data_IF_908786783448
#
_entry.id   IF_908786783448
#
_cell.length_a   1.000
_cell.length_b   1.000
_cell.length_c   1.000
_cell.angle_alpha   90.00
_cell.angle_beta   90.00
_cell.angle_gamma   90.00
#
_symmetry.space_group_name_H-M   'P 1'
#
loop_
_entity.id
_entity.type
_entity.pdbx_description
1 polymer ?
#
# COMPACT_ATOMS: atom_id res chain seq x y z
N UNK A 1 5.18 3.44 23.68
CA UNK A 1 4.78 2.81 22.66
C UNK A 1 3.63 4.40 21.54
N UNK A 2 4.36 4.21 20.90
CA UNK A 2 4.66 5.72 20.10
C UNK A 2 4.37 5.29 18.65
N UNK A 3 3.63 5.50 17.74
CA UNK A 3 3.61 5.79 16.28
C UNK A 3 3.05 7.51 16.38
N UNK A 4 4.15 8.49 16.00
CA UNK A 4 4.14 9.19 15.59
C UNK A 4 4.31 10.11 14.29
N UNK A 5 3.36 10.62 14.25
CA UNK A 5 3.24 11.82 12.72
C UNK A 5 4.82 12.87 12.22
N UNK A 6 5.52 12.92 11.59
CA UNK A 6 6.31 13.99 11.22
C UNK A 6 5.92 14.65 10.07
N UNK A 7 5.70 15.93 10.32
CA UNK A 7 4.44 16.27 9.66
C UNK A 7 5.40 18.23 8.96
N UNK A 8 5.22 18.51 7.83
CA UNK A 8 5.51 19.77 6.97
C UNK A 8 5.70 19.71 5.35
N UNK A 9 5.73 20.71 4.96
CA UNK A 9 6.12 20.91 3.59
C UNK A 9 7.62 19.98 2.63
N UNK A 10 7.59 20.09 1.73
CA UNK A 10 8.83 19.87 0.97
C UNK A 10 10.05 20.34 1.25
N UNK A 11 11.19 19.42 1.35
CA UNK A 11 12.18 20.14 2.28
C UNK A 11 12.27 20.77 3.25
N UNK A 12 11.42 20.05 4.13
CA UNK A 12 11.20 20.92 5.48
C UNK A 12 12.35 20.10 6.74
N UNK A 13 13.08 19.18 5.64
CA UNK A 13 13.77 18.61 6.81
C UNK A 13 13.54 17.35 7.45
N UNK A 14 12.44 16.77 7.44
CA UNK A 14 11.82 15.56 7.55
C UNK A 14 12.63 14.10 6.92
N UNK A 15 13.00 13.87 6.02
CA UNK A 15 14.02 13.17 5.53
C UNK A 15 15.02 12.69 6.28
N UNK A 16 16.09 14.12 6.84
CA UNK A 16 17.65 14.50 7.16
C UNK A 16 16.80 13.89 8.41
N UNK A 17 15.73 14.15 9.30
CA UNK A 17 15.61 13.50 10.67
C UNK A 17 15.46 12.29 10.48
N UNK A 18 14.68 11.30 9.92
CA UNK A 18 14.90 10.37 9.66
C UNK A 18 16.04 9.08 9.88
N UNK A 19 16.61 9.29 8.69
CA UNK A 19 18.05 9.29 8.60
C UNK A 19 19.05 9.60 9.47
N UNK A 20 19.06 10.83 10.21
CA UNK A 20 19.79 10.85 11.44
C UNK A 20 19.64 9.80 12.82
N UNK A 21 18.34 9.36 12.64
CA UNK A 21 17.96 8.75 13.78
C UNK A 21 18.20 7.48 13.52
N UNK A 22 17.94 7.20 12.43
CA UNK A 22 18.76 5.68 12.20
C UNK A 22 19.97 5.83 11.98
N UNK A 23 20.50 6.48 11.67
CA UNK A 23 22.38 6.39 12.01
C UNK A 23 22.52 6.45 13.33
N UNK A 24 21.88 7.16 14.12
CA UNK A 24 22.30 6.82 15.59
C UNK A 24 21.54 5.37 15.95
N UNK A 25 20.73 4.56 15.51
CA UNK A 25 20.06 3.55 15.93
C UNK A 25 21.42 2.27 15.16
N UNK A 26 22.03 3.00 14.50
CA UNK A 26 23.10 2.14 14.25
C UNK A 26 24.27 1.83 14.76
N UNK A 27 24.83 3.46 15.38
CA UNK A 27 25.59 3.54 16.20
C UNK A 27 25.61 2.78 17.82
N UNK A 28 24.55 2.88 17.82
CA UNK A 28 23.35 2.10 19.39
C UNK A 28 23.40 0.78 18.93
N UNK A 29 23.89 0.42 18.28
CA UNK A 29 23.53 -1.64 17.72
C UNK A 29 22.10 -1.18 17.72
N UNK A 30 21.10 -0.67 17.47
CA UNK A 30 19.80 -1.12 18.03
C UNK A 30 19.11 -1.14 16.60
N UNK A 31 17.86 -2.19 16.60
CA UNK A 31 17.32 -2.60 15.12
C UNK A 31 16.28 -1.47 14.69
N UNK A 32 16.87 -0.81 13.15
CA UNK A 32 16.06 -0.24 12.70
C UNK A 32 15.92 -0.45 11.00
N UNK A 33 14.59 0.64 10.64
CA UNK A 33 14.12 0.12 9.28
C UNK A 33 14.17 1.72 9.04
N UNK A 34 14.26 1.32 7.36
CA UNK A 34 13.95 2.83 6.57
C UNK A 34 13.13 2.32 5.56
N UNK A 35 11.84 2.61 5.72
CA UNK A 35 10.63 1.73 5.07
C UNK A 35 10.08 3.46 3.72
N UNK A 36 10.57 2.89 2.81
CA UNK A 36 10.09 3.60 1.56
C UNK A 36 9.66 3.13 0.40
N UNK A 37 9.37 4.11 -0.48
CA UNK A 37 8.63 3.53 -1.53
C UNK A 37 10.26 2.79 -2.26
N UNK A 38 9.32 1.66 -3.25
CA UNK A 38 10.55 0.98 -3.99
C UNK A 38 11.59 1.31 -5.02
N UNK A 39 11.21 2.37 -5.32
CA UNK A 39 11.74 3.23 -6.51
C UNK A 39 12.95 4.14 -5.66
N UNK A 40 12.98 4.27 -4.42
CA UNK A 40 13.48 5.05 -3.72
C UNK A 40 14.68 4.67 -2.73
N UNK A 41 14.38 3.24 -2.61
CA UNK A 41 15.81 2.21 -1.71
C UNK A 41 16.60 2.39 -1.78
N UNK A 42 17.79 2.51 -3.59
CA UNK A 42 19.04 2.45 -2.96
C UNK A 42 19.24 3.69 -2.95
N UNK A 43 18.54 4.93 -3.62
CA UNK A 43 19.14 6.00 -2.90
C UNK A 43 18.95 6.59 -1.84
N UNK A 44 18.36 5.65 -0.90
CA UNK A 44 17.71 6.44 0.81
C UNK A 44 19.25 5.04 1.23
N UNK A 45 19.52 4.22 0.65
CA UNK A 45 20.94 3.50 1.44
C UNK A 45 21.66 4.14 1.22
N UNK A 46 22.29 5.13 0.25
CA UNK A 46 23.23 5.93 -0.54
C UNK A 46 23.46 6.60 0.61
N UNK A 47 22.12 7.31 0.94
CA UNK A 47 21.62 8.67 1.65
C UNK A 47 22.92 8.70 3.62
N UNK A 48 21.67 6.88 3.25
CA UNK A 48 22.29 6.92 4.61
C UNK A 48 23.64 6.32 5.10
N UNK A 49 24.07 5.85 4.47
CA UNK A 49 25.75 5.61 4.74
C UNK A 49 26.73 6.79 3.82
N UNK A 50 26.29 8.30 3.84
CA UNK A 50 26.66 9.59 3.45
C UNK A 50 27.80 10.05 4.66
N UNK A 51 27.37 9.38 5.76
CA UNK A 51 28.69 10.20 7.07
C UNK A 51 30.08 8.90 6.81
N UNK A 52 31.05 9.68 6.82
CA UNK A 52 32.31 8.94 6.89
C UNK A 52 32.79 8.06 7.80
N UNK A 53 32.30 8.42 8.44
CA UNK A 53 32.11 7.25 9.85
C UNK A 53 31.10 5.78 9.89
N UNK A 54 30.33 5.70 9.01
CA UNK A 54 29.33 4.64 8.86
C UNK A 54 30.19 4.16 7.52
N UNK A 55 30.85 2.67 7.81
CA UNK A 55 31.79 2.11 6.38
C UNK A 55 30.36 0.72 6.04
N UNK A 56 29.39 0.40 6.70
CA UNK A 56 27.74 -0.47 6.49
C UNK A 56 27.19 0.20 7.76
N UNK A 57 25.95 -1.25 7.23
CA UNK A 57 24.53 -1.13 7.67
C UNK A 57 24.58 -2.51 8.27
N UNK A 58 24.48 -2.76 9.80
CA UNK A 58 24.60 -4.22 10.36
C UNK A 58 23.35 -4.24 11.38
N UNK A 59 22.80 -3.16 11.54
CA UNK A 59 21.42 -3.47 12.60
C UNK A 59 20.34 -2.18 11.42
N UNK A 60 20.64 -1.57 10.52
CA UNK A 60 19.54 -0.64 10.16
C UNK A 60 19.30 -1.12 8.57
N UNK A 61 18.09 -1.82 8.32
CA UNK A 61 17.71 -1.73 6.62
C UNK A 61 17.35 -1.08 6.12
N UNK A 62 17.44 -0.56 4.81
CA UNK A 62 16.22 0.37 3.99
C UNK A 62 15.63 -0.88 3.24
N UNK A 63 14.37 -0.86 3.63
CA UNK A 63 12.84 -1.49 3.05
C UNK A 63 12.28 -1.04 2.61
N UNK A 64 11.94 -1.66 1.05
CA UNK A 64 10.14 -1.53 0.71
C UNK A 64 9.32 -2.10 0.85
N UNK A 65 8.17 -1.90 1.25
CA UNK A 65 7.10 -2.67 1.93
C UNK A 65 7.17 -4.44 1.52
N UNK A 66 7.39 -4.32 0.12
CA UNK A 66 7.47 -5.92 -0.40
C UNK A 66 8.65 -6.50 0.07
N UNK A 67 10.02 -5.82 0.39
CA UNK A 67 11.24 -6.41 0.72
C UNK A 67 11.16 -6.32 2.22
N UNK A 68 9.95 -5.93 2.88
CA UNK A 68 9.64 -6.16 4.51
C UNK A 68 8.93 -7.52 4.59
N UNK A 69 7.86 -7.70 4.02
CA UNK A 69 7.07 -9.05 3.87
C UNK A 69 7.58 -10.22 3.26
N UNK A 70 8.77 -10.08 2.41
CA UNK A 70 9.61 -11.10 2.51
C UNK A 70 10.87 -11.25 3.42
N UNK A 71 11.36 -10.08 3.85
CA UNK A 71 12.01 -10.17 5.30
C UNK A 71 11.83 -11.05 6.13
N UNK A 72 10.39 -10.03 6.57
CA UNK A 72 9.60 -11.35 8.05
C UNK A 72 9.29 -12.23 7.79
N UNK A 73 8.68 -13.13 6.34
CA UNK A 73 8.68 -14.26 5.80
C UNK A 73 10.54 -15.45 6.19
N UNK A 74 10.99 -14.28 5.65
CA UNK A 74 12.62 -15.33 5.51
C UNK A 74 12.92 -15.11 7.18
N UNK A 75 12.63 -14.36 7.92
CA UNK A 75 12.83 -14.55 9.51
C UNK A 75 12.36 -15.30 9.96
N UNK A 76 10.91 -15.60 9.52
CA UNK A 76 10.46 -16.60 10.62
C UNK A 76 10.58 -18.47 9.58
N UNK A 77 11.66 -18.36 8.57
CA UNK A 77 11.49 -19.44 8.02
C UNK A 77 10.40 -20.36 7.26
N UNK A 78 9.27 -19.34 6.38
CA UNK A 78 8.78 -19.25 5.54
C UNK A 78 8.87 -19.93 4.12
N UNK A 79 8.69 -20.45 3.65
CA UNK A 79 9.32 -21.38 1.95
C UNK A 79 8.34 -19.88 1.46
N UNK A 80 9.60 -18.85 0.58
CA UNK A 80 9.42 -17.98 0.10
C UNK A 80 8.63 -18.61 -1.80
N UNK A 81 7.31 -17.56 -1.97
CA UNK A 81 6.93 -18.12 -3.18
C UNK A 81 6.89 -17.07 -3.96
N UNK A 82 7.55 -17.48 -5.23
CA UNK A 82 8.23 -16.29 -6.24
C UNK A 82 7.05 -15.59 -6.88
N UNK A 83 7.03 -14.18 -6.62
CA UNK A 83 5.79 -13.17 -7.48
C UNK A 83 5.82 -13.86 -9.35
N UNK A 84 4.75 -13.25 -9.22
CA UNK A 84 4.95 -13.67 -10.57
C UNK A 84 4.58 -11.82 -11.52
N UNK A 85 5.88 -11.06 -12.48
CA UNK A 85 5.56 -10.07 -12.66
C UNK A 85 4.21 -9.75 -13.52
N UNK A 86 4.09 -8.36 -13.25
CA UNK A 86 2.66 -7.42 -13.49
C UNK A 86 2.60 -7.81 -15.06
N UNK A 87 3.73 -7.59 -15.76
CA UNK A 87 3.33 -7.84 -17.42
C UNK A 87 3.10 -9.33 -17.75
N UNK A 88 3.03 -10.69 -16.80
CA UNK A 88 2.65 -11.61 -16.83
C UNK A 88 1.07 -12.23 -16.54
N UNK A 89 0.66 -10.93 -15.63
CA UNK A 89 -1.30 -11.46 -15.40
C UNK A 89 -1.94 -11.30 -16.66
N UNK A 90 -1.41 -10.95 -17.83
CA UNK A 90 -2.35 -10.46 -19.08
C UNK A 90 -2.40 -12.09 -19.57
N UNK A 91 -1.13 -12.61 -19.31
CA UNK A 91 -0.72 -14.41 -20.13
C UNK A 91 -1.43 -15.33 -19.40
N UNK A 92 -1.45 -15.03 -18.41
CA UNK A 92 -2.22 -16.01 -17.19
C UNK A 92 -3.34 -16.21 -17.31
N UNK A 93 -4.08 -14.96 -17.11
CA UNK A 93 -5.65 -14.44 -17.60
C UNK A 93 -5.89 -14.94 -18.99
N UNK A 94 -5.48 -15.26 -20.36
CA UNK A 94 -5.77 -15.24 -21.76
C UNK A 94 -5.69 -17.07 -21.07
N UNK A 95 -4.71 -17.67 -20.38
CA UNK A 95 -4.91 -18.90 -20.21
C UNK A 95 -6.11 -19.24 -19.48
N UNK A 96 -6.63 -18.79 -18.55
CA UNK A 96 -7.29 -18.93 -17.73
C UNK A 96 -9.25 -18.67 -18.43
N UNK A 97 -9.09 -17.91 -19.42
CA UNK A 97 -10.48 -17.66 -20.21
C UNK A 97 -10.22 -18.68 -21.23
N UNK A 98 -9.53 -19.32 -21.99
CA UNK A 98 -9.56 -19.91 -22.83
C UNK A 98 -10.13 -21.33 -22.48
N UNK A 99 -9.90 -21.68 -21.09
CA UNK A 99 -10.10 -22.99 -20.03
C UNK A 99 -11.54 -23.26 -19.91
N UNK A 100 -11.98 -21.55 -19.33
CA UNK A 100 -13.38 -21.47 -19.05
C UNK A 100 -14.51 -21.75 -20.09
N UNK A 101 -15.67 -22.44 -19.49
CA UNK A 101 -16.58 -22.68 -20.33
C UNK A 101 -17.39 -21.02 -20.91
N UNK A 102 -17.44 -20.74 -22.09
CA UNK A 102 -18.79 -19.71 -22.77
C UNK A 102 -19.72 -19.37 -22.05
N UNK A 103 -20.42 -19.66 -21.67
CA UNK A 103 -21.83 -19.80 -20.58
C UNK A 103 -21.20 -18.91 -19.10
N UNK A 104 -20.50 -19.16 -18.27
CA UNK A 104 -19.64 -18.49 -16.82
C UNK A 104 -19.16 -17.17 -17.86
N UNK A 105 -18.66 -16.90 -18.80
CA UNK A 105 -18.04 -15.91 -19.35
C UNK A 105 -19.06 -14.74 -19.92
N UNK A 106 -19.98 -15.22 -19.68
CA UNK A 106 -21.47 -14.74 -20.76
C UNK A 106 -20.94 -13.44 -21.60
N UNK A 107 -20.85 -12.08 -21.81
CA UNK A 107 -20.51 -11.36 -22.43
C UNK A 107 -18.73 -11.30 -23.01
N UNK A 108 -17.99 -11.38 -21.41
CA UNK A 108 -16.77 -11.56 -21.99
C UNK A 108 -16.23 -12.94 -22.64
N UNK A 109 -17.42 -13.98 -23.21
CA UNK A 109 -16.93 -15.45 -24.03
C UNK A 109 -16.51 -15.04 -25.42
N UNK A 110 -17.00 -13.46 -26.04
CA UNK A 110 -17.13 -13.18 -27.47
C UNK A 110 -15.51 -12.18 -27.50
N UNK A 111 -15.12 -11.57 -26.39
CA UNK A 111 -13.78 -10.51 -26.29
C UNK A 111 -12.48 -11.78 -25.84
N UNK A 112 -12.27 -12.92 -25.56
CA UNK A 112 -11.50 -13.27 -24.29
C UNK A 112 -10.27 -13.34 -25.41
N UNK A 113 -9.96 -12.86 -26.15
CA UNK A 113 -9.05 -13.25 -27.06
C UNK A 113 -8.03 -11.71 -27.49
N UNK A 114 -9.09 -10.73 -27.11
CA UNK A 114 -8.85 -9.41 -27.29
C UNK A 114 -7.86 -9.03 -26.15
N UNK A 115 -6.79 -8.72 -26.61
CA UNK A 115 -5.78 -7.59 -26.15
C UNK A 115 -6.07 -6.80 -24.67
N UNK A 116 -7.16 -5.88 -25.34
CA UNK A 116 -7.53 -5.02 -24.50
C UNK A 116 -8.47 -5.19 -23.66
N UNK A 117 -9.24 -6.20 -23.66
CA UNK A 117 -9.73 -6.89 -22.17
C UNK A 117 -8.60 -7.70 -21.53
N UNK A 118 -7.71 -8.54 -21.88
CA UNK A 118 -6.80 -9.25 -20.69
C UNK A 118 -6.29 -7.94 -20.22
N UNK A 119 -6.09 -6.30 -20.41
CA UNK A 119 -4.68 -5.56 -19.88
C UNK A 119 -5.67 -5.05 -18.95
N UNK A 120 -7.84 -5.07 -19.43
CA UNK A 120 -8.78 -4.19 -18.49
C UNK A 120 -8.42 -5.11 -17.17
N UNK A 121 -8.90 -6.44 -17.45
CA UNK A 121 -8.97 -7.50 -16.83
C UNK A 121 -7.91 -7.83 -15.30
N UNK A 122 -6.92 -7.57 -16.00
CA UNK A 122 -5.48 -7.15 -15.56
C UNK A 122 -5.49 -5.92 -14.73
N UNK A 123 -5.77 -5.12 -14.79
CA UNK A 123 -6.08 -4.06 -14.05
C UNK A 123 -7.05 -4.43 -12.92
N UNK A 124 -8.03 -4.69 -13.18
CA UNK A 124 -9.00 -5.11 -12.13
C UNK A 124 -9.18 -5.80 -11.14
N UNK A 125 -8.02 -6.95 -11.43
CA UNK A 125 -7.30 -7.98 -10.24
C UNK A 125 -6.42 -7.10 -9.87
N UNK A 126 -5.49 -6.90 -9.91
CA UNK A 126 -4.60 -5.51 -9.49
C UNK A 126 -5.81 -5.33 -8.46
N UNK A 127 -6.79 -3.76 -8.58
CA UNK A 127 -7.73 -3.01 -7.95
C UNK A 127 -8.62 -3.91 -6.86
N UNK A 128 -9.12 -5.25 -6.91
CA UNK A 128 -9.35 -6.01 -5.93
C UNK A 128 -8.48 -6.33 -5.13
N UNK A 129 -7.17 -6.95 -5.50
CA UNK A 129 -6.70 -7.41 -4.52
C UNK A 129 -5.96 -6.11 -3.47
N UNK A 130 -5.64 -4.72 -4.35
CA UNK A 130 -5.16 -3.81 -3.44
C UNK A 130 -6.35 -3.49 -2.49
N UNK A 131 -7.82 -3.25 -2.93
CA UNK A 131 -8.81 -2.97 -2.03
C UNK A 131 -9.47 -3.85 -0.90
N UNK A 132 -9.11 -5.02 -1.04
CA UNK A 132 -9.49 -6.36 -0.58
C UNK A 132 -10.66 -7.09 -1.18
N UNK A 133 -10.35 -8.00 -1.44
CA UNK A 133 -10.94 -9.26 -2.35
C UNK A 133 -12.26 -9.79 -1.52
N UNK A 134 -11.81 -10.01 -0.09
CA UNK A 134 -13.45 -10.24 0.41
C UNK A 134 -14.79 -9.42 0.13
N UNK A 135 -14.32 -7.92 0.53
CA UNK A 135 -15.18 -7.23 0.07
C UNK A 135 -15.33 -6.81 -0.61
N UNK A 136 -15.32 -7.49 -2.15
CA UNK A 136 -15.86 -7.69 -3.25
C UNK A 136 -16.23 -9.00 -3.75
N UNK A 137 -15.70 -9.87 -3.50
CA UNK A 137 -16.61 -11.11 -3.30
C UNK A 137 -17.27 -11.15 -3.16
N UNK A 138 -17.85 -10.77 -1.21
CA UNK A 138 -18.85 -10.88 -0.75
C UNK A 138 -20.09 -9.88 -1.04
N UNK A 139 -19.63 -8.67 -1.45
CA UNK A 139 -20.49 -8.14 -2.49
C UNK A 139 -21.26 -8.63 -3.60
N UNK A 140 -20.40 -9.61 -4.04
CA UNK A 140 -21.12 -10.46 -5.53
C UNK A 140 -21.61 -10.95 -5.17
N UNK A 141 -21.44 -11.72 -3.97
CA UNK A 141 -22.52 -12.78 -3.88
C UNK A 141 -23.41 -12.42 -2.85
N UNK A 142 -23.50 -11.09 -2.29
CA UNK A 142 -24.98 -10.78 -1.89
C UNK A 142 -25.86 -10.29 -3.38
N UNK A 143 -24.95 -9.64 -4.17
CA UNK A 143 -25.58 -9.35 -5.60
C UNK A 143 -25.95 -10.49 -6.81
N UNK A 144 -25.74 -11.58 -6.25
CA UNK A 144 -26.25 -13.14 -6.13
C UNK A 144 -27.29 -13.36 -5.88
N UNK A 145 -27.51 -13.27 -4.61
CA UNK A 145 -28.53 -13.93 -3.82
C UNK A 145 -29.64 -13.05 -4.40
N UNK A 146 -29.55 -11.25 -4.81
CA UNK A 146 -30.49 -10.77 -5.23
C UNK A 146 -31.08 -11.30 -6.23
N UNK A 147 -30.51 -11.65 -7.36
CA UNK A 147 -30.62 -12.14 -8.62
C UNK A 147 -31.58 -13.78 -9.08
N UNK A 148 -31.11 -14.46 -7.58
CA UNK A 148 -31.81 -15.94 -7.70
C UNK A 148 -32.89 -15.32 -7.39
N UNK A 149 -32.99 -14.71 -6.11
CA UNK A 149 -34.44 -14.23 -5.61
C UNK A 149 -35.58 -13.56 -6.41
N UNK A 150 -34.75 -12.64 -7.59
CA UNK A 150 -35.93 -12.23 -8.62
C UNK A 150 -36.19 -13.47 -9.70
N UNK A 151 -35.35 -14.28 -9.74
CA UNK A 151 -35.58 -15.34 -10.78
C UNK A 151 -36.64 -16.13 -10.38
N UNK A 152 -36.79 -16.84 -9.12
CA UNK A 152 -37.88 -17.39 -8.35
C UNK A 152 -39.03 -16.15 -8.15
N UNK A 153 -39.25 -15.37 -8.39
CA UNK A 153 -40.43 -14.28 -7.98
C UNK A 153 -40.21 -13.05 -8.98
N UNK A 154 -40.81 -13.07 -10.11
CA UNK A 154 -40.67 -12.20 -11.06
C UNK A 154 -41.77 -11.10 -11.25
N UNK A 155 -42.32 -10.84 -10.37
CA UNK A 155 -43.15 -9.88 -9.91
C UNK A 155 -43.21 -8.90 -8.89
N UNK A 156 -41.72 -8.87 -8.61
CA UNK A 156 -40.67 -7.87 -7.75
C UNK A 156 -40.51 -6.79 -8.44
N UNK A 157 -41.59 -5.72 -8.19
CA UNK A 157 -40.92 -4.38 -8.69
C UNK A 157 -39.67 -4.30 -8.63
N UNK A 158 -39.79 -4.17 -10.39
CA UNK A 158 -38.60 -3.49 -10.82
C UNK A 158 -37.66 -2.04 -10.93
N UNK A 159 -38.56 -1.50 -9.99
CA UNK A 159 -38.67 -0.14 -9.81
C UNK A 159 -37.57 0.25 -8.27
N UNK A 160 -37.24 -0.15 -7.77
CA UNK A 160 -36.68 -0.65 -6.19
C UNK A 160 -35.19 -1.26 -6.59
N UNK A 161 -34.79 -1.64 -7.90
CA UNK A 161 -33.74 -2.27 -7.98
C UNK A 161 -32.40 -1.48 -8.06
N UNK A 162 -31.53 -1.53 -6.99
CA UNK A 162 -30.49 -0.45 -7.17
C UNK A 162 -29.52 -0.90 -8.27
N UNK A 163 -29.32 -2.16 -8.79
CA UNK A 163 -28.45 -2.81 -10.16
C UNK A 163 -29.00 -3.21 -10.76
N UNK A 164 -28.78 -3.07 -12.35
CA UNK A 164 -29.63 -3.58 -13.49
C UNK A 164 -29.07 -4.57 -13.81
N UNK A 165 -29.68 -6.10 -14.45
CA UNK A 165 -28.99 -7.02 -14.57
C UNK A 165 -28.01 -7.48 -15.43
N UNK A 166 -27.65 -6.63 -16.58
CA UNK A 166 -26.66 -7.06 -17.32
C UNK A 166 -25.07 -6.68 -16.06
N UNK A 167 -25.52 -5.53 -15.56
CA UNK A 167 -24.54 -5.27 -14.98
C UNK A 167 -23.87 -6.66 -13.72
N UNK A 168 -25.30 -7.20 -13.28
CA UNK A 168 -25.04 -8.58 -12.56
C UNK A 168 -24.11 -9.41 -12.73
N UNK A 169 -24.70 -9.38 -14.04
CA UNK A 169 -24.24 -10.70 -14.68
C UNK A 169 -22.79 -10.50 -15.01
N UNK A 170 -22.45 -9.40 -15.57
CA UNK A 170 -20.81 -9.08 -16.10
C UNK A 170 -20.11 -9.25 -14.34
N UNK A 171 -20.61 -8.63 -13.31
CA UNK A 171 -19.90 -8.70 -11.77
C UNK A 171 -19.57 -10.28 -11.41
N UNK A 172 -20.67 -10.87 -12.12
CA UNK A 172 -20.58 -12.80 -11.81
C UNK A 172 -19.60 -13.10 -12.50
N UNK A 173 -19.39 -12.66 -13.49
CA UNK A 173 -18.48 -13.46 -14.91
C UNK A 173 -17.18 -12.40 -14.60
N UNK A 174 -16.39 -11.46 -13.98
CA UNK A 174 -15.47 -11.35 -13.55
C UNK A 174 -15.12 -11.62 -12.12
N UNK A 175 -16.19 -11.90 -11.32
CA UNK A 175 -15.88 -12.89 -9.90
C UNK A 175 -15.20 -14.42 -10.10
N UNK A 176 -15.87 -15.04 -11.67
CA UNK A 176 -15.15 -16.01 -11.66
C UNK A 176 -13.83 -16.83 -12.42
N UNK A 177 -13.55 -15.01 -13.06
CA UNK A 177 -12.66 -15.27 -13.67
C UNK A 177 -11.42 -14.64 -12.80
N UNK A 178 -11.76 -13.52 -12.02
CA UNK A 178 -10.79 -13.74 -10.21
C UNK A 178 -10.75 -14.89 -9.52
N UNK A 179 -11.67 -15.78 -9.47
CA UNK A 179 -11.72 -17.06 -8.77
C UNK A 179 -10.67 -18.17 -9.57
N UNK A 180 -10.78 -17.98 -10.79
CA UNK A 180 -10.01 -18.84 -11.89
C UNK A 180 -8.31 -18.38 -11.83
N UNK A 181 -8.65 -17.56 -11.82
CA UNK A 181 -7.04 -16.25 -12.05
C UNK A 181 -6.19 -17.10 -10.79
N UNK A 182 -6.89 -17.01 -9.31
CA UNK A 182 -6.32 -16.93 -8.09
C UNK A 182 -6.04 -18.36 -7.71
N UNK A 183 -7.22 -19.57 -8.55
CA UNK A 183 -6.80 -20.90 -8.43
C UNK A 183 -5.19 -21.51 -9.33
N UNK A 184 -5.20 -20.70 -10.39
CA UNK A 184 -4.48 -21.01 -10.99
C UNK A 184 -3.12 -20.66 -10.58
N UNK A 185 -2.88 -19.25 -9.54
CA UNK A 185 -1.38 -18.80 -9.08
C UNK A 185 -1.13 -19.73 -8.30
N UNK A 186 -2.08 -20.29 -7.34
CA UNK A 186 -1.63 -21.64 -6.57
C UNK A 186 -1.42 -22.74 -6.73
N UNK A 187 -1.73 -22.99 -7.98
CA UNK A 187 -1.64 -24.30 -8.66
C UNK A 187 0.02 -24.37 -9.34
N UNK A 188 0.50 -23.03 -9.66
CA UNK A 188 1.70 -22.44 -10.49
C UNK A 188 2.56 -22.47 -9.06
N UNK A 189 1.81 -22.28 -7.70
CA UNK A 189 2.85 -22.21 -6.19
C UNK A 189 3.69 -20.64 -6.84
N UNK A 190 3.25 -19.55 -7.19
CA UNK A 190 3.47 -18.40 -7.28
C UNK A 190 2.31 -17.31 -6.39
N UNK A 191 3.23 -16.47 -6.31
CA UNK A 191 1.87 -15.06 -5.83
C UNK A 191 1.83 -14.08 -6.39
N UNK A 192 0.85 -13.30 -6.86
CA UNK A 192 0.16 -12.50 -7.52
C UNK A 192 1.44 -10.97 -6.68
N UNK A 193 1.91 -9.72 -7.55
CA UNK A 193 2.86 -8.62 -7.13
C UNK A 193 1.98 -8.20 -5.78
N UNK A 194 0.43 -8.05 -5.97
CA UNK A 194 -0.24 -7.11 -4.88
C UNK A 194 -0.76 -8.38 -3.49
N UNK A 195 -0.76 -9.53 -3.64
CA UNK A 195 -0.70 -10.63 -2.55
C UNK A 195 0.61 -10.47 -1.91
N UNK A 196 1.91 -9.61 -1.93
CA UNK A 196 3.28 -10.01 -1.12
C UNK A 196 2.81 -9.33 0.20
N UNK A 197 2.32 -9.04 0.96
CA UNK A 197 1.78 -8.43 2.16
C UNK A 197 0.71 -9.33 2.33
N UNK A 198 0.15 -9.93 2.15
CA UNK A 198 -0.80 -11.41 2.96
C UNK A 198 -0.25 -11.84 3.78
N UNK A 199 -0.72 -12.34 4.74
CA UNK A 199 -0.96 -13.26 6.07
C UNK A 199 0.25 -12.83 6.03
N UNK A 200 0.87 -11.80 6.59
CA UNK A 200 2.26 -11.28 7.20
C UNK A 200 1.72 -11.21 9.12
N UNK A 201 0.34 -11.22 9.76
CA UNK A 201 -0.42 -10.75 10.48
C UNK A 201 0.14 -12.01 11.74
N UNK A 202 0.04 -13.06 11.39
CA UNK A 202 0.38 -14.54 12.18
C UNK A 202 1.97 -14.35 12.33
N UNK A 203 2.80 -13.86 11.54
CA UNK A 203 4.24 -13.66 11.64
C UNK A 203 4.53 -12.73 12.22
N UNK A 204 3.68 -11.87 12.59
CA UNK A 204 4.15 -10.19 13.40
C UNK A 204 3.87 -10.65 14.73
N UNK A 205 2.41 -11.35 14.85
CA UNK A 205 2.28 -11.72 16.00
C UNK A 205 3.35 -12.86 16.64
N UNK A 206 3.80 -13.52 16.16
CA UNK A 206 4.89 -15.05 16.50
C UNK A 206 6.12 -14.47 16.77
N UNK A 207 6.88 -12.81 16.28
CA UNK A 207 8.13 -12.48 16.28
C UNK A 207 8.23 -11.74 17.86
N UNK A 208 8.81 -11.72 18.73
CA UNK A 208 9.23 -11.45 19.66
C UNK A 208 10.26 -10.60 19.99
N UNK A 209 10.87 -9.87 18.84
CA UNK A 209 11.79 -9.19 18.61
C UNK A 209 11.12 -7.83 17.64
N UNK A 210 9.87 -7.26 17.75
CA UNK A 210 9.39 -6.76 17.35
C UNK A 210 9.06 -5.34 18.19
N UNK A 211 9.11 -5.57 19.45
CA UNK A 211 9.34 -3.97 20.09
C UNK A 211 10.53 -3.46 20.21
N UNK A 212 11.42 -3.82 20.00
CA UNK A 212 12.92 -3.45 20.41
C UNK A 212 12.80 -2.83 18.73
N UNK A 213 12.47 -3.19 17.43
CA UNK A 213 12.04 -2.49 16.52
C UNK A 213 11.50 -1.20 16.06
N UNK A 214 12.63 0.12 15.82
CA UNK A 214 11.74 1.21 15.35
C UNK A 214 12.02 1.22 13.84
N UNK A 215 11.43 1.48 13.29
CA UNK A 215 10.17 2.12 11.71
C UNK A 215 10.09 3.58 11.57
N UNK A 216 11.20 3.69 10.47
CA UNK A 216 10.84 5.20 9.84
C UNK A 216 10.43 5.26 8.65
N UNK A 217 8.72 5.69 8.21
CA UNK A 217 8.26 5.96 7.45
C UNK A 217 8.59 7.15 6.53
N UNK A 218 9.17 7.11 4.92
CA UNK A 218 9.15 8.41 4.60
C UNK A 218 9.15 8.33 2.79
N UNK A 219 8.85 9.21 2.26
CA UNK A 219 8.35 8.92 0.79
C UNK A 219 6.84 8.71 0.43
N UNK A 220 6.24 8.46 0.74
CA UNK A 220 4.96 7.82 0.53
C UNK A 220 3.76 9.17 0.46
N UNK A 221 3.01 9.06 -0.48
CA UNK A 221 2.04 10.57 -0.81
C UNK A 221 0.79 9.48 -0.55
N UNK A 222 0.28 8.03 -0.47
CA UNK A 222 -0.79 7.51 -0.54
C UNK A 222 -0.40 6.41 -0.39
N UNK A 223 -1.36 5.42 0.64
CA UNK A 223 -0.95 3.77 0.85
C UNK A 223 -2.47 2.93 0.03
N UNK A 224 -2.24 1.84 0.07
CA UNK A 224 -2.90 1.04 -0.15
C UNK A 224 -3.58 0.55 1.36
N UNK A 225 -4.66 -0.09 1.14
CA UNK A 225 -5.52 -1.03 1.92
C UNK A 225 -4.34 -1.87 2.77
N UNK A 226 -3.94 -2.48 2.07
CA UNK A 226 -2.64 -3.56 3.01
C UNK A 226 -1.67 -2.70 3.39
N UNK A 227 -1.31 -1.51 2.84
CA UNK A 227 0.09 -1.27 3.67
C UNK A 227 -0.02 -0.42 4.76
N UNK A 228 -1.61 0.03 4.76
CA UNK A 228 -2.23 0.86 5.85
C UNK A 228 -2.72 -0.29 6.89
N UNK A 229 -3.03 -1.38 6.77
CA UNK A 229 -3.58 -3.08 7.95
C UNK A 229 -1.80 -3.45 8.46
N UNK A 230 -0.77 -3.43 7.24
CA UNK A 230 0.68 -3.82 7.87
C UNK A 230 1.10 -2.80 9.09
N UNK A 231 0.64 -1.10 8.47
CA UNK A 231 1.38 -0.29 9.39
C UNK A 231 0.83 -0.06 10.89
N UNK A 232 -0.66 -0.78 10.41
CA UNK A 232 -0.87 -0.84 12.11
C UNK A 232 -1.51 -1.95 13.00
N UNK A 233 -0.73 -2.84 12.21
CA UNK A 233 -0.31 -4.42 12.70
C UNK A 233 0.76 -4.22 13.28
N UNK A 234 1.56 -4.01 12.93
CA UNK A 234 3.58 -3.39 13.34
C UNK A 234 3.17 -2.68 14.15
N UNK A 235 2.37 -1.54 14.54
CA UNK A 235 2.22 -0.57 15.67
C UNK A 235 1.10 -1.53 16.90
N UNK A 236 0.61 -2.15 16.89
CA UNK A 236 -0.38 -2.77 17.51
C UNK A 236 0.68 -4.12 18.28
N UNK A 237 1.99 -4.54 17.16
CA UNK A 237 2.93 -5.51 18.07
C UNK A 237 4.08 -4.70 18.64
N UNK A 238 4.17 -3.56 18.91
CA UNK A 238 4.76 -2.87 19.62
C UNK A 238 6.13 -2.35 19.34
N UNK A 239 5.95 -2.18 17.31
CA UNK A 239 6.89 -1.45 16.72
C UNK A 239 6.91 -0.02 16.95
N UNK A 240 8.44 0.60 17.20
CA UNK A 240 7.47 2.22 17.10
C UNK A 240 7.84 2.67 15.89
N UNK A 241 7.37 3.36 15.36
CA UNK A 241 6.89 4.25 14.07
C UNK A 241 6.72 5.71 14.14
N UNK A 242 8.04 6.00 13.45
CA UNK A 242 7.45 7.68 12.77
C UNK A 242 7.25 7.68 11.50
N UNK A 243 6.05 8.16 10.98
CA UNK A 243 5.74 8.37 9.90
C UNK A 243 5.77 9.80 9.34
N UNK A 244 6.84 10.16 8.10
CA UNK A 244 7.27 11.07 7.49
C UNK A 244 6.12 11.50 6.64
N UNK A 245 5.34 12.31 6.70
CA UNK A 245 3.98 12.77 5.64
C UNK A 245 4.51 14.66 5.02
N UNK A 246 4.51 14.73 3.55
CA UNK A 246 4.18 15.85 2.94
C UNK A 246 3.15 16.66 3.30
N UNK A 247 2.46 16.80 4.77
CA UNK A 247 1.37 17.97 5.35
C UNK A 247 2.12 18.85 5.07
N UNK A 248 1.88 20.34 4.91
CA UNK A 248 1.93 21.45 5.67
C UNK A 248 1.13 21.71 6.24
N UNK A 249 1.44 22.02 7.96
CA UNK A 249 0.47 22.40 8.44
C UNK A 249 -0.71 23.86 8.40
N UNK A 250 -0.23 24.80 7.33
CA UNK A 250 -0.93 26.04 6.56
C UNK A 250 -1.71 25.77 5.79
N UNK A 251 -1.83 24.58 5.33
CA UNK A 251 -2.86 24.15 4.72
C UNK A 251 -4.13 23.47 5.37
N UNK A 252 -4.02 23.19 6.45
CA UNK A 252 -5.18 22.54 7.15
C UNK A 252 -6.39 23.37 7.04
N UNK A 253 -6.35 24.64 6.79
CA UNK A 253 -7.02 25.67 7.22
C UNK A 253 -8.02 26.43 6.18
N UNK A 254 -7.03 25.81 4.71
CA UNK A 254 -7.54 25.93 3.34
C UNK A 254 -8.35 25.71 3.16
N UNK A 255 -9.72 26.08 2.13
CA UNK A 255 -10.70 25.63 1.64
C UNK A 255 -10.40 24.38 1.23
N UNK A 256 -11.82 23.07 1.22
CA UNK A 256 -11.20 21.97 1.05
C UNK A 256 -10.83 21.95 -0.90
N UNK A 257 -9.71 21.81 -1.02
CA UNK A 257 -9.03 21.60 -2.70
C UNK A 257 -9.37 19.84 -2.79
N UNK A 258 -10.36 19.55 -3.79
CA UNK A 258 -10.39 19.04 -4.05
C UNK A 258 -9.13 17.50 -4.30
N UNK A 259 -8.14 17.60 -3.94
CA UNK A 259 -7.40 16.90 -4.53
C UNK A 259 -5.70 17.28 -3.19
N UNK A 260 -5.70 16.60 -1.86
CA UNK A 260 -4.95 16.47 -0.54
C UNK A 260 -4.37 15.14 -0.20
N UNK A 261 -3.77 14.25 -1.47
CA UNK A 261 -3.82 12.56 -1.39
C UNK A 261 -2.72 12.56 -0.31
N UNK A 262 -2.02 13.24 0.54
CA UNK A 262 -1.29 13.29 1.43
C UNK A 262 -1.77 13.42 2.77
N UNK A 263 -2.93 14.41 3.03
CA UNK A 263 -3.92 14.45 3.93
C UNK A 263 -4.85 13.59 4.19
N UNK A 264 -5.42 12.86 3.06
CA UNK A 264 -6.19 11.88 3.02
C UNK A 264 -5.87 10.17 3.42
N UNK A 265 -4.17 10.72 3.04
CA UNK A 265 -3.83 8.98 3.42
C UNK A 265 -3.40 9.45 5.28
N UNK A 266 -3.10 10.07 5.52
CA UNK A 266 -3.00 11.12 7.69
C UNK A 266 -3.81 10.55 7.86
N UNK A 267 -5.31 10.84 7.13
CA UNK A 267 -6.12 10.81 7.97
C UNK A 267 -6.92 8.95 8.05
N UNK A 268 -6.55 8.43 6.63
CA UNK A 268 -6.94 6.60 6.66
C UNK A 268 -6.06 6.58 7.75
N UNK A 269 -4.66 6.81 7.86
CA UNK A 269 -4.20 5.82 8.89
C UNK A 269 -4.28 6.05 9.72
N UNK A 270 -4.57 7.28 10.35
CA UNK A 270 -4.77 7.45 11.27
C UNK A 270 -6.01 6.86 12.19
N UNK A 271 -6.93 6.78 11.80
CA UNK A 271 -8.57 6.24 11.49
C UNK A 271 -7.62 4.74 12.17
N UNK A 272 -7.30 3.81 11.50
CA UNK A 272 -6.77 2.68 11.37
C UNK A 272 -5.97 2.16 12.91
N UNK A 273 -5.16 3.26 12.84
CA UNK A 273 -4.67 3.21 14.78
C UNK A 273 -5.42 2.90 15.67
N UNK A 274 -6.64 4.53 15.29
CA UNK A 274 -7.61 4.23 16.25
C UNK A 274 -8.61 2.90 16.76
N UNK A 275 -8.58 2.78 15.15
CA UNK A 275 -9.73 1.17 15.20
C UNK A 275 -8.57 0.13 15.66
N UNK A 276 -7.77 -0.20 15.83
CA UNK A 276 -6.12 -0.94 16.38
C UNK A 276 -6.43 -0.84 18.08
N UNK A 277 -6.62 0.06 18.27
CA UNK A 277 -6.63 0.89 19.87
C UNK A 277 -4.50 1.19 19.92
N UNK A 278 -3.91 1.93 18.86
CA UNK A 278 -2.65 2.10 18.92
C UNK A 278 -2.68 3.87 19.17
N UNK A 279 -2.06 3.77 20.37
CA UNK A 279 -1.82 5.58 20.75
C UNK A 279 -0.85 6.29 19.97
N UNK A 280 -1.55 6.80 18.81
CA UNK A 280 -0.51 8.09 18.39
C UNK A 280 -0.30 9.01 19.30
N UNK A 281 0.68 9.44 19.50
CA UNK A 281 1.75 10.53 19.90
C UNK A 281 1.59 11.89 19.41
N UNK A 282 1.42 12.84 19.84
CA UNK A 282 1.79 14.22 19.70
C UNK A 282 2.25 14.28 18.39
N UNK A 283 1.99 14.80 17.07
CA UNK A 283 2.77 14.89 15.82
C UNK A 283 3.77 15.66 16.07
N UNK A 284 5.04 15.79 15.22
CA UNK A 284 6.30 17.22 15.38
C UNK A 284 6.05 17.06 14.03
N UNK A 285 5.81 18.79 14.06
CA UNK A 285 5.80 19.82 13.12
C UNK A 285 7.19 20.09 12.46
N UNK A 286 7.38 20.26 11.08
CA UNK A 286 9.10 20.73 10.75
C UNK A 286 7.89 22.02 9.75
N UNK A 287 7.56 23.61 10.59
CA UNK A 287 7.60 24.53 9.82
C UNK A 287 7.78 25.00 8.26
N UNK A 288 9.09 24.35 8.20
CA UNK A 288 10.07 24.60 6.72
C UNK A 288 10.03 26.30 6.31
N UNK A 289 10.67 26.26 7.45
CA UNK A 289 11.21 28.24 8.10
C UNK A 289 12.50 28.26 7.47
N UNK A 290 13.68 26.66 7.32
CA UNK A 290 14.56 26.82 7.06
C UNK A 290 14.57 25.83 6.12
N UNK A 291 14.74 26.37 4.70
CA UNK A 291 15.09 24.75 3.86
C UNK A 291 16.29 23.74 3.89
N UNK A 292 16.38 22.93 4.59
CA UNK A 292 17.44 22.21 5.08
C UNK A 292 17.95 21.62 3.96
N UNK A 293 17.57 21.61 2.78
CA UNK A 293 17.63 20.75 1.46
C UNK A 293 18.58 21.48 0.55
N UNK A 294 19.29 22.69 0.44
CA UNK A 294 20.33 23.46 0.12
C UNK A 294 21.12 24.07 0.92
N UNK A 295 22.25 23.83 1.06
CA UNK A 295 23.23 24.30 2.14
C UNK A 295 23.61 25.79 1.75
N UNK A 296 23.62 25.64 0.33
CA UNK A 296 24.18 26.96 -0.49
C UNK A 296 23.15 27.81 -0.43
N UNK A 297 23.43 28.84 -0.15
CA UNK A 297 22.65 30.33 0.15
C UNK A 297 21.78 30.43 -1.21
N UNK A 298 22.36 30.68 -2.20
CA UNK A 298 21.65 31.36 -3.20
C UNK A 298 20.72 30.06 -3.99
N UNK A 299 20.81 29.17 -3.54
CA UNK A 299 20.06 27.42 -3.76
C UNK A 299 18.56 27.66 -3.25
N UNK A 300 19.03 27.78 -1.84
CA UNK A 300 17.74 28.00 -1.06
C UNK A 300 17.44 29.10 -0.87
N UNK A 301 17.91 30.24 -1.88
CA UNK A 301 16.76 31.16 -1.94
C UNK A 301 16.01 31.27 -3.53
N UNK A 302 16.81 30.37 -4.17
CA UNK A 302 16.00 29.95 -5.13
C UNK A 302 14.88 28.94 -5.50
N UNK A 303 14.97 27.91 -4.81
CA UNK A 303 14.21 27.39 -3.82
C UNK A 303 12.84 27.69 -3.03
N UNK A 304 13.15 28.86 -2.41
CA UNK A 304 11.90 30.09 -1.66
C UNK A 304 11.33 30.26 -2.69
N UNK A 305 12.08 31.16 -3.73
CA UNK A 305 11.57 31.74 -4.77
C UNK A 305 10.66 31.65 -5.93
N UNK A 306 11.08 30.28 -6.50
CA UNK A 306 10.27 29.19 -7.11
C UNK A 306 9.17 28.24 -6.68
N UNK A 307 9.05 28.13 -5.60
CA UNK A 307 8.20 27.23 -4.76
C UNK A 307 7.51 28.40 -3.50
N UNK A 308 7.10 29.55 -3.73
CA UNK A 308 6.51 30.31 -2.43
C UNK A 308 4.85 29.40 -1.64
N UNK A 309 4.71 28.71 -2.80
CA UNK A 309 3.29 28.07 -2.30
C UNK A 309 3.67 26.57 -3.63
N UNK A 310 3.61 25.82 -2.70
CA UNK A 310 3.85 24.50 -2.95
C UNK A 310 2.19 24.14 -3.45
N UNK A 311 1.96 24.69 -4.62
CA UNK A 311 0.82 23.91 -5.63
C UNK A 311 0.84 22.60 -6.05
N UNK A 312 0.90 21.75 -5.87
CA UNK A 312 0.81 20.34 -6.13
C UNK A 312 0.15 19.47 -5.71
#
# INVERSE_FOLDING_TARGET
MAVRFLLGPAGSGKTQYCLDRLRNLEREGRPGIYLVPEQFTFSADRELLGPPDLHGLRHVRVLSFTRFAWWMRERAGEALLPTVDSAVRPMILRSVLERMNPEVLGPLASMRGRPGVLLQLSRFVGEVRNHGPIDFLDAIEVSRLELTARSVDPDRSSADAAVAPAILQKLHSLAEVYGAYATRLREMKRLDPEEQLFGLEPLLAADSGLPDLTIYVDGFLSWTRREAELLAALAKHGVALEIALCCDPRERELPRVPFRPVWRSLEQVSSRFGRAGVTVEESRTFPGDHPTRFRAALLSDIERRLYPHVLL
#
